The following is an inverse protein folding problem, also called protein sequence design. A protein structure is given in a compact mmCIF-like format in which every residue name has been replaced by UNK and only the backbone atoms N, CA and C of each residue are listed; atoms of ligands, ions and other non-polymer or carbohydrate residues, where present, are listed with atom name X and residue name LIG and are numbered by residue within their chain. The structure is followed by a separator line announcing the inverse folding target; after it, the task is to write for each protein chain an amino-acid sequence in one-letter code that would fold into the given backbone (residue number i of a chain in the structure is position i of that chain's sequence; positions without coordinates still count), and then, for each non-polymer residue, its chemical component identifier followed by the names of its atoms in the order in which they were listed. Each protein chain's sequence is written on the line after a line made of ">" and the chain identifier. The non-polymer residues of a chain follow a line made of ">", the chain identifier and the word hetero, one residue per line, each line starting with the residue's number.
data_IF_071841631940
#
_entry.id   IF_071841631940
#
_cell.length_a   1.000
_cell.length_b   1.000
_cell.length_c   1.000
_cell.angle_alpha   90.00
_cell.angle_beta   90.00
_cell.angle_gamma   90.00
#
_symmetry.space_group_name_H-M   'P 1'
#
loop_
_entity.id
_entity.type
_entity.pdbx_description
1 polymer ?
#
# COMPACT_ATOMS: atom_id res chain seq x y z
N UNK A 1 -23.18 -67.29 -14.54
CA UNK A 1 -21.93 -68.38 -13.88
C UNK A 1 -20.82 -66.90 -13.44
N UNK A 2 -20.60 -66.36 -12.40
CA UNK A 2 -20.08 -66.84 -11.27
C UNK A 2 -18.85 -67.69 -11.58
N UNK A 3 -17.37 -67.02 -11.61
CA UNK A 3 -16.05 -67.50 -10.82
C UNK A 3 -15.99 -65.95 -10.03
N UNK A 4 -15.50 -66.14 -8.81
CA UNK A 4 -14.61 -65.16 -7.83
C UNK A 4 -13.28 -65.64 -7.55
N UNK A 5 -12.70 -64.72 -7.00
CA UNK A 5 -11.79 -64.85 -5.89
C UNK A 5 -9.95 -64.78 -6.47
N UNK A 6 -8.77 -64.36 -5.60
CA UNK A 6 -8.82 -63.97 -5.10
C UNK A 6 -7.67 -62.73 -5.50
N UNK A 7 -7.54 -61.31 -5.20
CA UNK A 7 -7.11 -60.88 -4.17
C UNK A 7 -5.12 -60.78 -4.27
N UNK A 8 -4.39 -59.97 -4.24
CA UNK A 8 -3.25 -59.51 -3.60
C UNK A 8 -3.25 -57.99 -3.46
N UNK A 9 -2.80 -57.65 -2.31
CA UNK A 9 -2.63 -55.85 -1.69
C UNK A 9 -1.27 -56.24 -1.43
N UNK A 10 -0.77 -54.96 -1.90
CA UNK A 10 0.27 -53.87 -1.48
C UNK A 10 0.56 -52.90 -2.19
N UNK A 11 0.70 -51.50 -2.10
CA UNK A 11 0.32 -50.41 -0.93
C UNK A 11 2.43 -49.66 -1.21
N UNK A 12 1.83 -48.70 -1.49
CA UNK A 12 2.44 -47.68 -1.54
C UNK A 12 2.09 -46.38 -2.24
N UNK A 13 1.21 -44.88 -1.82
CA UNK A 13 1.75 -44.16 -0.94
C UNK A 13 1.86 -42.94 -1.46
N UNK A 14 0.96 -41.64 -0.70
CA UNK A 14 0.80 -40.23 -1.56
C UNK A 14 0.30 -40.50 -2.28
N UNK A 15 -1.03 -39.46 -2.26
CA UNK A 15 -1.65 -38.73 -0.83
C UNK A 15 -1.72 -37.36 -1.19
N UNK A 16 -2.93 -36.88 -1.73
CA UNK A 16 -3.15 -35.37 -1.95
C UNK A 16 -5.03 -36.06 -1.30
N UNK A 17 -4.57 -36.30 -0.38
CA UNK A 17 -5.89 -35.90 0.74
C UNK A 17 -6.29 -34.41 1.33
N UNK A 18 -7.12 -34.27 0.41
CA UNK A 18 -8.01 -32.96 1.29
C UNK A 18 -8.15 -32.46 2.37
N UNK A 19 -7.72 -32.37 3.22
CA UNK A 19 -7.86 -32.52 4.79
C UNK A 19 -8.78 -31.36 4.87
N UNK A 20 -10.23 -31.76 4.80
CA UNK A 20 -11.44 -31.01 5.52
C UNK A 20 -10.70 -31.32 6.74
N UNK A 21 -11.14 -30.65 7.97
CA UNK A 21 -11.13 -30.32 9.37
C UNK A 21 -10.36 -30.39 9.93
N UNK A 22 -9.56 -29.06 10.69
CA UNK A 22 -8.97 -28.45 12.00
C UNK A 22 -9.98 -27.32 11.74
N UNK A 23 -10.76 -27.08 12.62
CA UNK A 23 -11.28 -26.07 13.45
C UNK A 23 -12.54 -25.37 12.78
N UNK A 24 -13.48 -25.55 12.07
CA UNK A 24 -14.93 -24.83 12.44
C UNK A 24 -14.77 -23.23 12.59
N UNK A 25 -14.06 -22.97 11.81
CA UNK A 25 -15.07 -21.53 11.39
C UNK A 25 -14.73 -21.63 10.09
N UNK A 26 -16.60 -22.13 9.70
CA UNK A 26 -16.65 -21.30 8.45
C UNK A 26 -16.39 -20.19 7.63
N UNK A 27 -16.01 -19.98 6.43
CA UNK A 27 -16.12 -18.87 5.48
C UNK A 27 -16.93 -17.81 6.03
N UNK A 28 -18.00 -18.05 6.42
CA UNK A 28 -19.07 -17.24 7.22
C UNK A 28 -18.47 -17.00 8.83
N UNK A 29 -18.05 -17.37 9.01
CA UNK A 29 -17.02 -16.75 10.05
C UNK A 29 -16.08 -15.40 10.16
N UNK A 30 -15.49 -15.41 9.16
CA UNK A 30 -14.39 -14.89 8.69
C UNK A 30 -15.18 -13.99 7.70
N UNK A 31 -15.92 -13.41 7.29
CA UNK A 31 -16.69 -12.71 6.71
C UNK A 31 -17.42 -11.84 8.16
N UNK A 32 -18.23 -12.36 8.73
CA UNK A 32 -19.06 -12.20 10.27
C UNK A 32 -18.10 -11.30 10.53
N UNK A 33 -16.97 -11.95 11.32
CA UNK A 33 -15.71 -10.49 12.25
C UNK A 33 -15.15 -9.89 11.04
N UNK A 34 -15.64 -9.39 9.41
CA UNK A 34 -14.89 -8.17 8.89
C UNK A 34 -13.78 -8.58 8.50
N UNK A 35 -13.21 -10.01 8.95
CA UNK A 35 -11.92 -10.39 7.94
C UNK A 35 -11.92 -11.10 6.92
N UNK A 36 -13.27 -10.73 6.19
CA UNK A 36 -13.75 -11.41 4.27
C UNK A 36 -12.88 -10.58 3.16
N UNK A 37 -12.54 -11.34 2.43
CA UNK A 37 -11.79 -11.17 0.86
C UNK A 37 -10.38 -10.50 1.20
N UNK A 38 -9.90 -11.18 2.26
CA UNK A 38 -8.58 -11.08 2.59
C UNK A 38 -7.65 -12.86 1.79
N UNK A 39 -8.33 -13.01 0.24
CA UNK A 39 -7.82 -13.93 -0.20
C UNK A 39 -7.28 -15.21 0.56
N UNK A 40 -8.16 -15.76 1.44
CA UNK A 40 -7.59 -16.67 2.29
C UNK A 40 -6.42 -16.64 3.32
N UNK A 41 -5.55 -15.69 3.54
CA UNK A 41 -4.86 -15.14 4.58
C UNK A 41 -4.98 -15.30 5.74
N UNK A 42 -6.26 -14.80 6.36
CA UNK A 42 -6.58 -14.51 7.37
C UNK A 42 -5.93 -13.30 8.38
N UNK A 43 -5.92 -12.18 7.99
CA UNK A 43 -4.79 -11.26 8.26
C UNK A 43 -5.63 -10.22 9.71
N UNK A 44 -6.67 -11.23 10.27
CA UNK A 44 -7.12 -10.90 11.57
C UNK A 44 -6.49 -11.84 12.72
N UNK A 45 -5.80 -12.94 12.20
CA UNK A 45 -4.95 -13.40 13.07
C UNK A 45 -3.84 -12.92 13.26
N UNK A 46 -3.27 -13.39 14.64
CA UNK A 46 -1.98 -12.55 15.33
C UNK A 46 -0.43 -12.84 14.98
N UNK A 47 -0.64 -13.59 14.32
CA UNK A 47 0.61 -14.21 13.56
C UNK A 47 0.86 -13.99 12.10
N UNK A 48 -0.31 -13.85 11.43
CA UNK A 48 -0.29 -13.16 10.26
C UNK A 48 0.19 -11.60 10.31
N UNK A 49 -0.25 -11.05 11.11
CA UNK A 49 -0.33 -9.26 11.85
C UNK A 49 1.14 -9.29 12.03
N UNK A 50 1.47 -10.27 12.67
CA UNK A 50 3.26 -10.11 13.31
C UNK A 50 4.10 -10.48 11.91
N UNK A 51 3.61 -11.21 10.73
CA UNK A 51 4.94 -11.63 9.23
C UNK A 51 4.36 -10.01 8.59
N UNK A 52 3.52 -9.20 8.38
CA UNK A 52 2.62 -8.26 7.88
C UNK A 52 3.78 -7.10 8.82
N UNK A 53 4.15 -6.89 9.91
CA UNK A 53 4.98 -6.07 10.88
C UNK A 53 6.54 -6.44 10.58
N UNK A 54 6.90 -7.53 10.13
CA UNK A 54 8.34 -8.23 9.95
C UNK A 54 8.45 -7.66 8.26
N UNK A 55 7.26 -8.12 7.33
CA UNK A 55 7.57 -7.34 6.13
C UNK A 55 7.63 -5.99 5.50
N UNK A 56 6.92 -5.49 7.12
CA UNK A 56 7.64 -3.61 6.97
C UNK A 56 8.56 -3.30 7.92
N UNK A 57 9.41 -4.36 8.14
CA UNK A 57 9.99 -4.00 9.40
C UNK A 57 9.68 -2.93 10.77
N UNK A 58 9.15 -3.36 10.81
CA UNK A 58 8.36 -2.04 12.04
C UNK A 58 7.84 -3.04 13.35
N UNK A 59 8.27 -2.08 14.54
CA UNK A 59 7.76 -2.93 16.02
C UNK A 59 6.47 -3.52 16.23
N UNK A 60 6.01 -4.31 17.05
CA UNK A 60 5.02 -4.31 17.58
C UNK A 60 4.47 -3.63 18.42
N UNK A 61 3.38 -3.38 18.87
CA UNK A 61 2.28 -2.38 19.72
C UNK A 61 3.01 -2.33 21.13
N UNK A 62 3.21 -3.41 21.47
CA UNK A 62 3.75 -3.94 22.88
C UNK A 62 5.05 -3.36 22.90
N UNK A 63 5.88 -3.45 22.80
CA UNK A 63 7.00 -3.04 22.37
C UNK A 63 7.26 -1.76 22.03
N UNK A 64 6.70 -0.73 21.38
CA UNK A 64 6.45 0.46 20.99
C UNK A 64 6.28 0.94 22.36
N UNK A 65 4.69 1.18 23.10
CA UNK A 65 4.59 1.33 24.25
C UNK A 65 4.92 0.90 25.43
N UNK A 66 6.23 -0.28 25.88
CA UNK A 66 7.22 -0.25 26.39
C UNK A 66 8.42 0.82 26.40
N UNK A 67 8.27 1.28 24.90
CA UNK A 67 9.67 1.84 24.66
C UNK A 67 9.01 3.65 24.89
N UNK A 68 7.92 3.46 25.41
CA UNK A 68 7.14 5.01 25.84
C UNK A 68 6.84 5.82 24.58
N UNK A 69 6.67 4.92 23.46
CA UNK A 69 6.13 5.31 21.90
C UNK A 69 5.26 5.48 21.68
N UNK A 70 4.46 6.54 21.35
CA UNK A 70 3.10 6.38 20.68
C UNK A 70 3.18 6.26 18.98
N UNK A 71 2.52 5.60 18.73
CA UNK A 71 1.93 5.15 17.20
C UNK A 71 0.99 4.97 17.11
N UNK A 72 0.44 5.74 15.55
CA UNK A 72 -1.09 5.43 15.14
C UNK A 72 -0.75 4.99 13.71
N UNK A 73 -0.84 3.72 13.74
CA UNK A 73 -1.03 3.02 11.90
C UNK A 73 -1.35 2.41 11.45
N UNK A 74 -1.44 2.24 9.97
CA UNK A 74 -2.34 1.78 9.07
C UNK A 74 -1.39 0.61 7.88
N UNK A 75 -1.98 -1.13 7.81
CA UNK A 75 -0.95 -1.43 6.97
C UNK A 75 -2.08 -1.54 5.96
N UNK A 76 -1.99 -1.73 4.47
CA UNK A 76 -2.64 -1.89 3.15
C UNK A 76 -2.46 -2.68 2.56
N UNK A 77 -3.70 -3.78 2.05
CA UNK A 77 -3.74 -4.93 1.12
C UNK A 77 -4.38 -4.40 0.03
N UNK A 78 -3.75 -4.64 -1.55
CA UNK A 78 -5.19 -4.06 -2.18
C UNK A 78 -5.98 -5.69 -2.47
N UNK A 79 -7.15 -5.15 -3.35
CA UNK A 79 -8.24 -5.93 -3.98
C UNK A 79 -7.44 -7.29 -4.69
N UNK A 80 -6.31 -7.54 -4.72
CA UNK A 80 -5.44 -8.54 -5.30
C UNK A 80 -4.89 -9.51 -4.05
N UNK A 81 -4.61 -9.28 -2.81
CA UNK A 81 -4.21 -9.35 -1.89
C UNK A 81 -2.35 -9.08 -1.65
N UNK A 82 -1.87 -7.97 -2.09
CA UNK A 82 -0.96 -7.47 -2.35
C UNK A 82 -0.38 -6.44 -1.16
N UNK A 83 0.05 -6.80 -0.17
CA UNK A 83 0.51 -5.79 0.62
C UNK A 83 1.08 -4.62 -0.28
N UNK A 84 0.73 -3.25 0.35
CA UNK A 84 1.00 -2.11 -0.82
C UNK A 84 2.16 -1.02 0.16
N UNK A 85 1.74 -0.71 1.24
CA UNK A 85 2.36 0.55 2.46
C UNK A 85 1.69 0.04 3.77
N UNK A 86 2.76 0.64 4.98
CA UNK A 86 2.27 1.27 6.26
C UNK A 86 2.71 2.56 5.88
N UNK A 87 1.64 2.64 6.67
CA UNK A 87 1.52 4.48 6.99
C UNK A 87 1.44 5.04 8.88
N UNK A 88 2.70 5.05 9.47
CA UNK A 88 2.71 5.44 10.86
C UNK A 88 2.71 6.77 11.34
N UNK A 89 1.99 7.14 12.16
CA UNK A 89 2.18 8.23 12.65
C UNK A 89 2.74 8.06 14.02
N UNK A 90 3.88 8.67 14.15
CA UNK A 90 4.98 8.37 15.62
C UNK A 90 5.21 9.11 16.45
N UNK A 91 5.48 8.97 17.96
CA UNK A 91 5.77 10.16 18.97
C UNK A 91 6.45 9.41 19.54
N UNK A 92 7.95 9.88 19.47
CA UNK A 92 9.25 9.01 20.22
C UNK A 92 9.76 9.96 21.94
N UNK A 93 10.18 9.52 22.26
CA UNK A 93 10.37 10.08 24.00
C UNK A 93 10.68 11.69 23.58
N UNK A 94 10.71 12.66 23.60
CA UNK A 94 11.53 13.89 23.41
C UNK A 94 11.76 14.49 22.13
N UNK A 95 11.09 13.39 21.01
CA UNK A 95 11.20 13.86 19.88
C UNK A 95 10.25 14.38 18.79
N UNK A 96 10.07 15.50 17.78
CA UNK A 96 8.90 15.86 17.35
C UNK A 96 8.04 14.85 16.61
N UNK A 97 6.96 14.59 16.66
CA UNK A 97 5.94 13.94 15.93
C UNK A 97 6.39 13.61 14.53
N UNK A 98 6.40 12.57 13.68
CA UNK A 98 6.73 12.39 12.75
C UNK A 98 6.03 11.54 11.49
N UNK A 99 5.38 11.56 10.31
CA UNK A 99 5.17 10.30 10.09
C UNK A 99 5.93 9.73 9.22
N UNK A 100 5.97 8.25 8.79
CA UNK A 100 6.50 7.47 8.41
C UNK A 100 5.69 7.06 7.26
N UNK A 101 6.22 6.35 6.04
CA UNK A 101 5.29 5.33 4.84
C UNK A 101 6.67 4.14 4.70
N UNK A 102 6.25 3.49 4.70
CA UNK A 102 7.05 2.00 4.77
C UNK A 102 6.09 0.54 3.18
N UNK A 103 7.40 0.48 2.34
CA UNK A 103 6.91 -0.33 1.52
C UNK A 103 7.48 -1.94 2.02
N UNK A 104 6.53 -3.13 1.66
CA UNK A 104 7.03 -3.74 1.63
C UNK A 104 8.27 -4.28 1.78
N UNK A 105 9.16 -5.19 1.83
CA UNK A 105 10.63 -5.56 1.52
C UNK A 105 10.63 -6.56 0.26
N UNK A 106 11.20 -6.58 -0.55
CA UNK A 106 10.89 -7.67 -1.70
C UNK A 106 11.14 -8.94 -1.25
N UNK A 107 10.31 -9.79 -2.26
CA UNK A 107 10.38 -11.14 -2.02
C UNK A 107 11.55 -11.83 -1.76
N UNK A 108 12.97 -11.65 -2.39
CA UNK A 108 14.49 -11.77 -1.63
C UNK A 108 14.42 -11.68 -0.31
N UNK A 109 14.15 -10.74 0.37
CA UNK A 109 13.70 -10.03 2.04
C UNK A 109 15.46 -9.13 1.60
N UNK A 110 16.31 -8.93 0.64
CA UNK A 110 16.97 -8.30 1.14
C UNK A 110 16.89 -6.65 0.80
N UNK A 111 16.28 -6.21 0.17
CA UNK A 111 15.88 -4.54 -0.47
C UNK A 111 14.28 -4.07 0.00
N UNK A 112 14.53 -3.18 0.87
CA UNK A 112 13.07 -2.21 1.04
C UNK A 112 13.72 -0.75 0.76
N UNK A 113 12.92 0.24 0.23
CA UNK A 113 13.03 1.09 0.04
C UNK A 113 13.04 1.97 1.33
N UNK A 114 13.89 3.26 0.72
CA UNK A 114 14.31 4.05 2.61
C UNK A 114 12.72 4.51 2.49
N UNK A 115 12.40 4.13 3.93
CA UNK A 115 11.01 4.93 4.56
C UNK A 115 10.76 6.46 3.73
N UNK A 116 9.67 6.87 3.80
CA UNK A 116 9.48 8.29 3.68
C UNK A 116 9.48 8.76 5.00
N UNK A 117 9.65 10.26 5.53
CA UNK A 117 9.71 10.65 6.68
C UNK A 117 9.73 11.98 6.55
N UNK A 118 8.76 12.71 7.59
CA UNK A 118 8.18 14.40 7.64
C UNK A 118 7.90 14.26 8.95
N UNK A 119 8.72 15.26 9.67
CA UNK A 119 8.18 15.78 10.53
C UNK A 119 6.69 16.16 10.57
N UNK A 120 5.82 16.53 11.43
CA UNK A 120 4.47 16.66 11.75
C UNK A 120 4.11 17.43 12.80
N UNK A 121 3.37 18.54 12.60
CA UNK A 121 2.62 19.55 13.62
C UNK A 121 2.12 19.45 14.33
N UNK A 122 2.04 20.13 15.49
CA UNK A 122 0.81 19.77 16.52
C UNK A 122 -0.20 19.52 16.22
N UNK A 123 -1.02 20.92 15.53
CA UNK A 123 -2.47 20.31 14.48
C UNK A 123 -2.89 19.13 13.84
N UNK A 124 -2.40 18.38 13.24
CA UNK A 124 -2.08 17.28 12.61
C UNK A 124 -1.88 16.23 13.57
N UNK A 125 -0.89 16.16 14.60
CA UNK A 125 -0.60 14.93 15.18
C UNK A 125 -1.96 14.92 16.17
N UNK A 126 -2.44 16.34 16.68
CA UNK A 126 -4.26 16.13 17.30
C UNK A 126 -5.14 15.71 16.50
N UNK A 127 -5.02 16.28 14.86
CA UNK A 127 -6.07 15.06 14.30
C UNK A 127 -6.34 13.87 14.10
N UNK A 128 -4.65 13.44 13.79
CA UNK A 128 -4.40 11.66 14.11
C UNK A 128 -5.07 11.23 15.22
N UNK A 129 -4.66 11.66 16.44
CA UNK A 129 -5.27 11.22 17.87
C UNK A 129 -6.93 11.31 17.73
N UNK A 130 -7.18 12.44 17.10
CA UNK A 130 -9.10 12.47 17.09
C UNK A 130 -9.55 11.34 16.10
N UNK A 131 -8.84 10.91 15.28
CA UNK A 131 -9.37 10.25 14.12
C UNK A 131 -9.38 8.80 14.46
N UNK A 132 -8.44 8.75 15.66
CA UNK A 132 -7.97 7.25 16.20
C UNK A 132 -9.27 7.26 17.07
N UNK A 133 -10.25 7.92 17.60
CA UNK A 133 -10.88 8.13 19.12
C UNK A 133 -11.67 6.63 18.83
N UNK A 134 -12.08 6.00 17.92
CA UNK A 134 -13.43 5.33 17.43
C UNK A 134 -13.35 4.32 16.57
N UNK A 135 -11.82 4.10 16.33
CA UNK A 135 -11.68 2.93 14.72
C UNK A 135 -11.56 1.66 15.05
N UNK A 136 -11.62 1.23 16.16
CA UNK A 136 -11.66 -0.24 16.92
C UNK A 136 -13.17 -0.57 17.65
N UNK A 137 -14.13 0.90 17.37
CA UNK A 137 -15.31 0.61 17.86
C UNK A 137 -16.56 -0.05 16.38
N UNK A 138 -17.55 -1.01 16.83
CA UNK A 138 -18.50 -1.74 15.97
C UNK A 138 -19.98 -0.68 15.84
N UNK A 139 -20.16 -0.29 14.32
CA UNK A 139 -20.95 -0.07 13.79
C UNK A 139 -22.55 -0.79 14.55
N UNK A 140 -23.31 0.04 14.63
CA UNK A 140 -24.63 -0.70 14.54
C UNK A 140 -25.16 -1.62 14.11
N UNK A 141 -24.60 -1.12 12.16
CA UNK A 141 -24.95 -2.18 10.64
C UNK A 141 -23.78 -3.20 10.69
N UNK A 142 -22.77 -3.17 11.45
CA UNK A 142 -21.93 -4.79 11.17
C UNK A 142 -22.57 -5.82 12.58
N UNK A 143 -23.02 -5.47 13.11
CA UNK A 143 -23.77 -5.84 14.20
C UNK A 143 -24.86 -6.84 13.90
N UNK A 144 -25.53 -6.22 12.43
CA UNK A 144 -26.92 -6.97 12.52
C UNK A 144 -26.68 -7.42 10.89
N UNK A 145 -27.29 -8.79 11.13
CA UNK A 145 -27.45 -10.19 9.81
C UNK A 145 -27.38 -9.09 8.73
N UNK A 146 -26.43 -9.18 8.05
CA UNK A 146 -26.48 -8.24 6.34
C UNK A 146 -27.52 -8.80 5.86
N UNK A 147 -28.29 -10.28 6.07
CA UNK A 147 -29.26 -10.85 5.13
C UNK A 147 -30.84 -10.20 5.68
N UNK A 148 -31.09 -9.21 6.57
CA UNK A 148 -32.32 -8.59 6.63
C UNK A 148 -33.09 -7.71 5.73
N UNK A 149 -32.08 -7.18 4.55
CA UNK A 149 -33.09 -6.28 3.33
C UNK A 149 -32.81 -6.82 1.72
N UNK A 150 -32.63 -8.50 1.62
CA UNK A 150 -32.75 -9.46 0.31
C UNK A 150 -32.07 -8.95 -0.34
N UNK A 151 -30.67 -8.20 -0.45
CA UNK A 151 -29.90 -7.44 -0.84
C UNK A 151 -28.58 -7.95 -1.17
N UNK A 152 -28.96 -8.49 -2.71
CA UNK A 152 -26.89 -9.39 -3.06
C UNK A 152 -25.64 -8.24 -3.13
N UNK A 153 -24.95 -7.58 -2.04
CA UNK A 153 -23.93 -6.64 -2.38
C UNK A 153 -22.80 -7.81 -2.75
N UNK A 154 -22.37 -7.55 -3.76
CA UNK A 154 -20.85 -7.75 -4.79
C UNK A 154 -19.69 -6.94 -4.35
N UNK A 155 -18.85 -6.79 -3.31
CA UNK A 155 -17.56 -6.31 -3.14
C UNK A 155 -16.96 -7.32 -4.04
N UNK A 156 -16.23 -6.58 -5.49
CA UNK A 156 -14.95 -6.54 -5.79
C UNK A 156 -13.71 -6.23 -5.72
N UNK A 157 -12.71 -6.86 -5.68
CA UNK A 157 -11.47 -6.23 -5.44
C UNK A 157 -11.28 -5.40 -4.18
N UNK A 158 -11.94 -5.47 -3.22
CA UNK A 158 -12.15 -4.84 -1.60
C UNK A 158 -10.53 -4.88 -1.35
N UNK A 159 -10.12 -3.13 -0.68
CA UNK A 159 -8.73 -3.15 0.15
C UNK A 159 -9.15 -4.11 1.33
N UNK A 160 -7.83 -4.88 1.81
CA UNK A 160 -7.53 -5.33 3.01
C UNK A 160 -6.98 -4.33 4.36
N UNK A 161 -7.35 -4.46 5.17
CA UNK A 161 -6.82 -2.89 6.47
C UNK A 161 -6.32 -3.34 7.44
N UNK A 162 -5.27 -3.01 8.21
CA UNK A 162 -4.68 -3.02 9.88
C UNK A 162 -4.43 -2.16 10.20
N UNK A 163 -5.28 -1.73 11.45
CA UNK A 163 -5.38 -0.55 11.65
C UNK A 163 -4.92 -0.65 13.54
N UNK A 164 -3.52 0.22 14.19
CA UNK A 164 -3.30 0.05 15.18
C UNK A 164 -3.08 1.23 15.76
N UNK A 165 -3.40 1.32 17.05
CA UNK A 165 -2.87 2.38 17.88
C UNK A 165 -1.93 2.08 19.12
N UNK A 166 -1.14 2.45 19.19
CA UNK A 166 -0.25 2.10 20.70
C UNK A 166 -0.11 3.41 21.23
N UNK A 167 -0.82 3.50 22.37
CA UNK A 167 -0.65 4.56 22.79
C UNK A 167 0.16 4.63 24.49
N UNK A 168 0.95 5.21 24.63
CA UNK A 168 1.92 5.38 25.56
C UNK A 168 1.77 5.91 26.63
N UNK A 169 2.10 5.97 28.14
CA UNK A 169 1.69 6.67 29.32
C UNK A 169 1.95 7.62 29.09
N UNK A 170 0.78 8.70 29.38
CA UNK A 170 1.72 10.21 29.23
C UNK A 170 0.94 11.26 29.70
N UNK A 171 1.46 12.38 30.24
CA UNK A 171 0.93 13.25 31.20
C UNK A 171 -0.96 13.62 30.60
N UNK A 172 -1.75 13.56 31.32
CA UNK A 172 -3.08 14.14 31.15
C UNK A 172 -2.99 15.67 31.14
N UNK A 173 -2.45 16.60 29.28
CA UNK A 173 -2.68 17.80 30.23
C UNK A 173 -4.02 18.63 30.53
N UNK A 174 -5.29 17.89 30.50
CA UNK A 174 -6.06 18.46 30.98
C UNK A 174 -6.44 18.87 32.34
N UNK A 175 -5.36 17.70 33.29
CA UNK A 175 -5.38 18.18 35.31
C UNK A 175 -3.97 18.89 35.05
N UNK A 176 -3.17 19.72 33.89
CA UNK A 176 -2.41 20.26 34.15
C UNK A 176 -2.96 21.77 33.89
N UNK A 177 -4.04 22.40 33.09
CA UNK A 177 -4.55 22.73 32.77
C UNK A 177 -5.50 23.47 33.93
N UNK A 178 -5.73 22.67 35.48
CA UNK A 178 -7.04 23.27 35.84
C UNK A 178 -7.14 22.09 37.16
N UNK A 179 -6.74 22.73 38.30
CA UNK A 179 -7.14 22.67 39.80
C UNK A 179 -7.54 24.13 40.34
N UNK A 180 -6.68 25.01 39.35
CA UNK A 180 -7.68 26.23 40.22
C UNK A 180 -9.09 26.90 39.55
N UNK A 181 -10.24 27.07 40.08
CA UNK A 181 -11.23 27.46 39.95
C UNK A 181 -10.91 29.19 39.05
N UNK A 182 -11.26 29.48 38.07
CA UNK A 182 -10.14 30.34 37.12
C UNK A 182 -10.69 31.84 38.03
N UNK A 183 -10.81 32.32 39.37
CA UNK A 183 -10.20 33.14 40.08
C UNK A 183 -9.37 32.85 41.17
N UNK A 184 -9.09 31.03 41.22
CA UNK A 184 -8.05 31.06 42.78
C UNK A 184 -6.84 30.95 41.86
N UNK A 185 -5.88 32.04 42.26
CA UNK A 185 -4.79 31.74 42.22
C UNK A 185 -3.98 30.44 42.75
N UNK A 186 -3.11 29.89 42.02
CA UNK A 186 -2.57 28.58 41.88
C UNK A 186 -1.49 28.58 42.84
N UNK A 187 -1.39 28.51 43.86
CA UNK A 187 -1.07 28.00 45.09
C UNK A 187 0.42 27.33 44.82
N UNK A 188 1.63 28.25 44.02
CA UNK A 188 2.91 27.42 43.54
C UNK A 188 3.67 26.40 44.37
N UNK A 189 3.46 26.36 45.56
CA UNK A 189 3.94 25.44 46.63
C UNK A 189 3.33 24.02 46.94
N UNK A 190 2.40 23.99 46.08
CA UNK A 190 1.71 22.50 45.79
C UNK A 190 2.21 21.39 44.49
N UNK A 191 2.43 20.57 45.25
CA UNK A 191 3.25 19.27 43.67
C UNK A 191 2.00 19.23 43.07
N UNK A 192 2.26 19.57 41.73
CA UNK A 192 1.05 19.04 40.61
C UNK A 192 1.23 17.45 40.54
N UNK A 193 0.57 16.37 41.03
CA UNK A 193 0.93 15.06 40.54
C UNK A 193 0.25 15.28 39.47
N UNK A 194 1.25 14.83 38.45
CA UNK A 194 0.72 14.43 36.82
C UNK A 194 -0.28 13.60 36.81
N UNK A 195 -1.16 13.54 36.87
CA UNK A 195 -2.14 12.32 35.99
C UNK A 195 -1.53 11.82 35.10
N UNK A 196 -1.22 10.68 35.21
CA UNK A 196 -1.09 9.80 33.95
C UNK A 196 -1.72 9.19 33.13
N UNK A 197 -2.29 9.44 31.74
CA UNK A 197 -3.30 8.72 31.53
C UNK A 197 -2.20 6.98 31.07
N UNK A 198 -3.15 6.15 31.31
CA UNK A 198 -2.58 5.10 31.35
C UNK A 198 -2.36 4.72 29.84
N UNK A 199 -1.14 3.65 29.09
CA UNK A 199 -0.80 3.12 27.91
C UNK A 199 -2.24 2.40 27.33
N UNK A 200 -2.58 2.17 26.17
CA UNK A 200 -3.23 1.14 25.50
C UNK A 200 -2.97 1.05 24.09
N UNK A 201 -3.18 -0.22 24.03
CA UNK A 201 -3.16 -0.54 22.64
C UNK A 201 -4.38 -1.44 21.68
N UNK A 202 -4.68 -0.76 20.83
CA UNK A 202 -5.98 -0.96 19.89
C UNK A 202 -5.92 -1.60 18.63
N UNK A 203 -6.41 -1.91 18.29
CA UNK A 203 -6.54 -3.09 16.66
C UNK A 203 -7.09 -3.43 16.25
N UNK A 204 -7.98 -3.06 14.91
CA UNK A 204 -8.88 -3.82 14.38
C UNK A 204 -8.56 -3.74 12.77
N UNK A 205 -8.98 -5.31 12.33
CA UNK A 205 -8.48 -5.51 10.81
C UNK A 205 -10.12 -5.29 10.16
N UNK A 206 -9.70 -5.06 8.86
CA UNK A 206 -11.55 -4.85 7.90
C UNK A 206 -11.30 -4.89 6.87
N UNK A 207 -11.98 -5.94 5.58
CA UNK A 207 -12.20 -5.54 4.78
C UNK A 207 -13.07 -4.28 4.35
N UNK A 208 -12.51 -3.54 3.42
CA UNK A 208 -13.18 -2.29 2.82
C UNK A 208 -14.39 -2.60 2.48
N UNK A 209 -15.25 -3.37 2.12
CA UNK A 209 -16.00 -4.29 1.95
C UNK A 209 -17.18 -3.98 3.36
N UNK A 210 -16.58 -3.85 4.62
CA UNK A 210 -17.86 -4.36 5.26
C UNK A 210 -18.17 -2.73 6.26
N UNK A 211 -17.76 -1.87 5.82
CA UNK A 211 -18.19 -0.32 6.06
C UNK A 211 -17.84 -0.03 7.93
N UNK A 212 -16.91 0.00 8.12
CA UNK A 212 -16.37 -0.26 9.70
C UNK A 212 -15.90 1.26 9.54
N UNK A 213 -15.51 1.53 10.77
CA UNK A 213 -13.90 2.66 11.19
C UNK A 213 -13.30 2.12 10.98
N UNK A 214 -12.77 1.51 11.33
CA UNK A 214 -11.34 1.11 10.61
C UNK A 214 -10.23 1.48 9.41
N UNK A 215 -11.40 1.05 8.46
CA UNK A 215 -11.22 1.69 6.95
C UNK A 215 -10.94 3.19 6.86
N UNK A 216 -12.05 3.81 7.36
CA UNK A 216 -11.78 5.64 7.73
C UNK A 216 -10.52 5.99 7.99
N UNK A 217 -10.34 5.70 9.24
CA UNK A 217 -9.10 5.58 10.13
C UNK A 217 -8.22 5.51 9.68
N UNK A 218 -7.86 4.48 8.64
CA UNK A 218 -6.48 4.16 8.21
C UNK A 218 -6.25 4.61 6.40
N UNK A 219 -7.66 5.24 5.38
CA UNK A 219 -7.42 6.09 4.89
C UNK A 219 -7.35 7.54 4.99
N UNK A 220 -7.61 7.84 6.31
CA UNK A 220 -7.37 9.41 7.28
C UNK A 220 -6.17 9.46 7.35
N UNK A 221 -5.29 8.07 7.77
CA UNK A 221 -3.89 8.42 7.98
C UNK A 221 -3.21 8.20 6.62
N UNK A 222 -3.63 8.36 6.09
CA UNK A 222 -2.84 8.18 4.48
C UNK A 222 -2.88 9.29 3.80
N UNK A 223 -4.44 9.95 4.08
CA UNK A 223 -4.43 11.32 3.17
C UNK A 223 -3.60 12.37 4.27
N UNK A 224 -3.19 12.26 5.67
CA UNK A 224 -2.65 13.61 6.62
C UNK A 224 -1.16 13.05 6.11
N UNK A 225 -0.83 11.90 5.56
CA UNK A 225 0.49 11.60 5.28
C UNK A 225 1.03 12.32 3.83
N UNK A 226 -0.30 12.34 2.66
CA UNK A 226 -0.06 12.88 1.72
C UNK A 226 0.49 14.24 1.47
N UNK A 227 -0.54 15.13 2.83
CA UNK A 227 -0.12 16.71 2.81
C UNK A 227 1.13 16.50 4.07
N UNK A 228 1.42 15.57 4.77
CA UNK A 228 2.91 15.86 5.32
C UNK A 228 3.89 15.84 4.41
N UNK A 229 3.96 15.13 3.24
CA UNK A 229 5.31 14.45 2.46
C UNK A 229 5.45 15.32 1.14
N UNK A 230 5.42 16.59 1.30
CA UNK A 230 5.89 17.23 0.46
C UNK A 230 6.74 16.81 -1.36
N UNK A 231 7.61 15.40 -1.07
CA UNK A 231 8.29 14.99 -1.76
C UNK A 231 7.76 13.96 -2.65
N UNK A 232 6.00 14.05 -2.20
CA UNK A 232 5.19 12.83 -3.50
C UNK A 232 4.31 13.84 -3.41
N UNK A 233 4.45 15.24 -3.72
CA UNK A 233 2.98 16.29 -3.86
C UNK A 233 3.11 16.32 -5.39
N UNK A 234 3.70 15.91 -6.38
CA UNK A 234 3.73 15.83 -7.78
C UNK A 234 3.09 14.61 -8.43
N UNK A 235 3.00 12.91 -7.70
CA UNK A 235 2.26 12.00 -7.92
C UNK A 235 0.77 12.23 -8.02
N UNK A 236 -0.12 12.20 -8.85
CA UNK A 236 -1.06 12.50 -8.86
C UNK A 236 -2.55 11.09 -8.66
N UNK A 237 -3.12 11.59 -7.45
CA UNK A 237 -4.12 10.70 -6.54
C UNK A 237 -5.07 9.78 -7.88
N UNK A 238 -5.71 10.23 -9.03
CA UNK A 238 -5.98 10.04 -9.98
C UNK A 238 -5.21 8.95 -10.88
N UNK A 239 -4.03 8.46 -10.98
CA UNK A 239 -3.23 7.82 -11.60
C UNK A 239 -2.84 6.63 -10.94
N UNK A 240 -2.91 6.89 -9.20
CA UNK A 240 -2.68 5.44 -8.32
C UNK A 240 -4.07 5.19 -7.65
N UNK A 241 -5.28 5.54 -7.80
CA UNK A 241 -6.47 5.15 -7.35
C UNK A 241 -6.87 5.56 -6.10
N UNK A 242 -5.99 5.79 -5.40
CA UNK A 242 -6.20 6.28 -4.11
C UNK A 242 -4.64 6.63 -3.10
N UNK A 243 -4.39 6.77 -1.92
CA UNK A 243 -3.08 7.31 -0.94
C UNK A 243 -2.38 6.85 -0.59
N UNK A 244 -2.80 5.77 -0.51
CA UNK A 244 -1.70 4.31 0.21
C UNK A 244 -1.16 3.80 -1.65
N UNK A 245 -1.73 3.82 -1.96
CA UNK A 245 -1.23 3.59 -3.86
C UNK A 245 0.04 5.03 -4.13
N UNK A 246 -0.40 5.72 -4.13
CA UNK A 246 0.24 6.81 -4.81
C UNK A 246 1.40 6.69 -3.52
N UNK A 247 1.20 6.76 -2.48
CA UNK A 247 2.70 6.68 -1.21
C UNK A 247 2.94 5.29 -1.47
N UNK A 248 2.64 4.43 -1.87
CA UNK A 248 3.58 3.45 -2.18
C UNK A 248 4.36 3.58 -3.72
N UNK A 249 3.98 4.23 -4.39
CA UNK A 249 4.58 4.72 -5.89
C UNK A 249 5.26 5.31 -5.05
N UNK A 250 5.25 6.67 -4.72
CA UNK A 250 6.42 7.51 -4.12
C UNK A 250 7.01 7.18 -3.23
N UNK A 251 6.95 6.53 -2.74
CA UNK A 251 7.83 5.70 -1.71
C UNK A 251 9.35 4.68 -2.47
N UNK A 252 8.34 3.87 -3.66
CA UNK A 252 9.48 2.77 -4.07
C UNK A 252 9.90 3.71 -5.57
N UNK A 253 9.95 5.24 -5.70
CA UNK A 253 10.61 5.96 -6.62
C UNK A 253 12.02 6.26 -6.34
N UNK A 254 13.35 6.14 -6.98
CA UNK A 254 14.44 6.24 -6.75
C UNK A 254 14.85 7.97 -6.92
N UNK A 255 15.79 8.44 -6.60
CA UNK A 255 16.19 9.96 -6.99
C UNK A 255 15.41 10.84 -6.68
N UNK A 256 15.07 11.55 -7.38
CA UNK A 256 14.10 12.97 -7.48
C UNK A 256 12.92 12.45 -7.11
N UNK A 257 12.25 12.47 -6.23
CA UNK A 257 10.96 11.76 -6.47
C UNK A 257 9.73 12.91 -6.87
N UNK A 258 10.02 14.27 -6.75
CA UNK A 258 9.56 15.26 -7.23
C UNK A 258 9.41 15.08 -8.61
N UNK A 259 10.14 15.03 -9.45
CA UNK A 259 10.36 14.31 -10.95
C UNK A 259 9.86 13.29 -11.69
N UNK A 260 10.35 11.92 -10.14
CA UNK A 260 9.79 10.96 -10.75
C UNK A 260 8.28 11.29 -10.65
N UNK A 261 7.35 11.95 -9.60
CA UNK A 261 5.95 11.82 -10.01
C UNK A 261 5.50 12.67 -10.97
N UNK A 262 6.53 13.55 -11.63
CA UNK A 262 5.85 14.15 -13.07
C UNK A 262 5.86 13.58 -13.95
N UNK A 263 6.88 12.66 -13.88
CA UNK A 263 7.19 11.53 -15.01
C UNK A 263 6.56 10.84 -15.02
N UNK A 264 5.82 10.30 -13.60
CA UNK A 264 4.65 9.13 -13.84
C UNK A 264 3.27 9.34 -14.09
N UNK A 265 3.23 10.54 -14.55
CA UNK A 265 1.91 11.46 -15.04
C UNK A 265 2.20 11.31 -16.64
N UNK A 266 3.36 11.52 -16.93
CA UNK A 266 3.76 11.06 -18.29
C UNK A 266 3.75 9.62 -19.18
N UNK A 267 3.63 8.80 -18.08
CA UNK A 267 3.64 7.20 -18.40
C UNK A 267 2.06 6.89 -18.60
N UNK A 268 1.55 7.60 -18.19
CA UNK A 268 -0.10 7.32 -17.71
C UNK A 268 -0.51 7.91 -19.05
N UNK A 269 -0.30 8.66 -19.83
CA UNK A 269 -0.27 9.49 -20.70
C UNK A 269 -0.13 8.95 -21.88
N UNK A 270 0.81 8.01 -22.38
CA UNK A 270 1.91 7.24 -22.81
C UNK A 270 1.57 5.69 -23.19
N UNK A 271 1.22 5.12 -21.92
CA UNK A 271 0.29 3.86 -21.77
C UNK A 271 -1.40 4.26 -22.20
N UNK A 272 -1.56 5.03 -22.35
CA UNK A 272 -3.05 5.19 -22.79
C UNK A 272 -2.83 5.25 -24.00
N UNK A 273 -1.97 6.73 -24.85
CA UNK A 273 -2.18 6.76 -25.95
C UNK A 273 -1.73 5.45 -26.66
N UNK A 274 -0.90 4.30 -26.57
CA UNK A 274 0.01 2.98 -26.81
C UNK A 274 -1.49 2.30 -27.49
N UNK A 275 -2.14 2.42 -26.26
CA UNK A 275 -3.55 1.16 -25.64
C UNK A 275 -4.87 1.67 -26.26
N UNK A 276 -4.67 2.93 -27.13
CA UNK A 276 -5.77 3.48 -27.97
C UNK A 276 -5.09 3.51 -29.15
N UNK A 277 -3.98 3.32 -29.41
CA UNK A 277 -3.59 2.86 -31.00
C UNK A 277 -3.41 4.80 -31.82
N UNK A 278 -3.56 5.96 -30.70
CA UNK A 278 -3.38 7.00 -31.71
C UNK A 278 -2.09 7.69 -32.04
N UNK A 279 -2.14 6.82 -32.96
CA UNK A 279 -0.16 7.13 -33.57
C UNK A 279 -0.18 8.22 -34.09
N UNK A 280 -1.36 9.62 -34.05
CA UNK A 280 -0.82 10.56 -34.72
C UNK A 280 -0.74 11.64 -33.46
N UNK A 281 -1.30 11.62 -32.18
CA UNK A 281 -0.84 11.87 -30.74
C UNK A 281 0.84 11.27 -30.05
N UNK A 282 1.15 10.52 -30.69
CA UNK A 282 2.45 10.16 -30.10
C UNK A 282 4.05 10.74 -29.91
N UNK A 283 3.65 11.98 -31.82
CA UNK A 283 4.76 12.66 -31.69
C UNK A 283 4.83 13.83 -30.67
N UNK A 284 3.77 13.95 -30.06
CA UNK A 284 3.33 15.24 -28.92
C UNK A 284 4.20 14.61 -27.80
N UNK A 285 4.70 13.29 -27.61
CA UNK A 285 5.17 12.74 -26.76
C UNK A 285 6.73 12.63 -26.79
N UNK A 286 7.69 13.17 -27.69
CA UNK A 286 8.68 13.33 -27.90
C UNK A 286 9.07 15.03 -28.19
N UNK A 287 10.52 14.82 -27.68
CA UNK A 287 10.96 16.13 -27.79
C UNK A 287 11.15 17.20 -29.36
N UNK A 288 10.75 18.19 -29.27
CA UNK A 288 10.56 18.73 -30.84
C UNK A 288 9.18 17.95 -32.05
N UNK A 289 8.40 17.51 -31.63
CA UNK A 289 7.49 16.89 -32.29
C UNK A 289 8.09 16.14 -32.76
N UNK A 290 8.80 15.02 -32.96
CA UNK A 290 9.43 14.17 -33.06
C UNK A 290 8.98 12.61 -34.46
N UNK A 291 8.37 13.30 -35.14
CA UNK A 291 6.70 12.35 -36.14
C UNK A 291 8.45 11.28 -36.50
N UNK A 292 9.52 11.60 -37.03
CA UNK A 292 10.81 10.59 -37.26
C UNK A 292 10.63 9.39 -36.03
N UNK A 293 11.11 9.75 -34.47
CA UNK A 293 11.30 9.69 -33.45
C UNK A 293 10.19 8.27 -32.76
N UNK A 294 8.98 8.64 -32.96
CA UNK A 294 7.81 8.40 -32.96
C UNK A 294 7.53 7.00 -33.67
N UNK A 295 7.92 7.28 -35.15
CA UNK A 295 8.09 5.77 -35.88
C UNK A 295 8.71 4.84 -36.09
N UNK A 296 10.49 5.41 -35.40
CA UNK A 296 10.83 4.66 -35.29
C UNK A 296 10.78 3.84 -33.50
N UNK A 297 10.10 4.08 -32.85
CA UNK A 297 9.72 3.83 -31.82
C UNK A 297 8.02 3.41 -32.11
N UNK A 298 7.42 3.53 -32.37
CA UNK A 298 6.36 2.46 -33.18
C UNK A 298 7.03 1.09 -33.75
N UNK A 299 7.65 0.91 -34.58
CA UNK A 299 8.38 -0.01 -35.71
C UNK A 299 9.40 -0.55 -34.30
N UNK A 300 9.95 -0.10 -33.20
CA UNK A 300 10.54 -0.38 -32.10
C UNK A 300 10.04 -1.98 -31.40
N UNK A 301 8.72 -1.11 -30.94
CA UNK A 301 7.75 -2.46 -30.37
C UNK A 301 6.76 -2.70 -30.71
N UNK A 302 6.79 -2.85 -32.35
CA UNK A 302 5.64 -3.61 -32.92
C UNK A 302 5.71 -4.75 -32.75
N UNK A 303 4.20 -5.87 -32.56
CA UNK A 303 3.87 -6.88 -32.52
C UNK A 303 3.95 -7.16 -30.83
N UNK A 304 4.50 -6.09 -29.93
CA UNK A 304 4.61 -6.35 -28.28
C UNK A 304 4.01 -5.04 -27.67
N UNK A 305 4.23 -6.01 -26.57
CA UNK A 305 2.65 -5.20 -25.72
C UNK A 305 4.19 -4.41 -24.25
N UNK A 306 3.55 -2.97 -23.95
CA UNK A 306 4.93 -2.07 -23.62
C UNK A 306 4.31 -2.40 -22.08
N UNK A 307 5.41 -2.74 -20.93
CA UNK A 307 5.28 -2.76 -19.33
C UNK A 307 6.56 -1.47 -19.32
N UNK A 308 5.98 -0.53 -18.57
CA UNK A 308 6.94 0.50 -18.47
C UNK A 308 6.89 0.11 -16.26
N UNK A 309 8.07 0.54 -15.75
CA UNK A 309 8.57 0.32 -14.22
C UNK A 309 8.36 1.72 -14.10
N UNK A 310 8.84 1.56 -12.78
CA UNK A 310 8.47 3.52 -11.94
C UNK A 310 9.10 4.31 -12.50
N UNK A 311 9.27 5.65 -12.56
CA UNK A 311 10.11 6.47 -13.10
C UNK A 311 11.53 6.71 -12.07
N UNK A 312 12.41 6.93 -12.40
CA UNK A 312 13.79 7.44 -11.54
C UNK A 312 13.81 8.70 -11.87
N UNK A 313 13.76 9.73 -11.09
CA UNK A 313 13.96 11.23 -10.82
C UNK A 313 15.31 11.08 -10.96
N UNK A 314 16.41 11.75 -12.34
CA UNK A 314 17.78 11.85 -12.15
C UNK A 314 17.72 13.75 -11.54
N UNK A 315 17.20 14.20 -11.56
CA UNK A 315 17.47 16.04 -11.34
C UNK A 315 15.62 16.40 -11.51
N UNK A 316 16.07 17.69 -11.57
CA UNK A 316 14.38 18.53 -11.95
C UNK A 316 13.94 18.30 -12.95
N UNK A 317 15.19 18.35 -14.30
CA UNK A 317 14.35 18.31 -15.75
C UNK A 317 14.97 16.86 -16.16
N UNK A 318 15.85 15.64 -15.76
CA UNK A 318 15.48 14.68 -16.72
C UNK A 318 15.08 13.62 -15.55
N UNK A 319 14.07 12.48 -16.11
CA UNK A 319 13.87 11.22 -15.33
C UNK A 319 14.60 9.95 -16.45
N UNK A 320 14.20 8.56 -15.87
CA UNK A 320 14.14 7.75 -16.46
C UNK A 320 13.35 6.59 -15.89
N UNK A 321 13.17 5.87 -17.28
CA UNK A 321 11.91 4.72 -17.05
C UNK A 321 12.57 3.56 -17.99
N UNK A 322 12.45 2.50 -17.27
CA UNK A 322 13.07 1.14 -17.83
C UNK A 322 11.86 0.31 -17.72
N UNK A 323 12.23 -0.74 -18.59
CA UNK A 323 10.55 -1.74 -18.78
C UNK A 323 11.41 -2.82 -19.20
N UNK A 324 9.70 -3.66 -19.97
CA UNK A 324 10.13 -4.68 -20.79
C UNK A 324 9.03 -4.40 -21.69
N UNK A 325 9.13 -4.96 -23.06
CA UNK A 325 8.20 -5.72 -24.04
C UNK A 325 7.83 -6.70 -24.23
N UNK A 326 6.96 -7.01 -24.08
CA UNK A 326 6.20 -8.50 -24.32
C UNK A 326 5.85 -8.75 -25.80
N UNK A 327 6.59 -10.08 -26.36
CA UNK A 327 6.08 -10.65 -27.78
C UNK A 327 5.50 -11.74 -27.48
N UNK A 328 4.55 -11.92 -28.24
CA UNK A 328 3.92 -12.86 -27.88
C UNK A 328 3.95 -13.96 -29.41
N UNK A 329 4.01 -15.05 -29.94
CA UNK A 329 4.51 -15.87 -30.85
C UNK A 329 3.75 -16.94 -31.10
N UNK A 330 2.62 -17.11 -32.19
CA UNK A 330 2.28 -18.58 -32.87
C UNK A 330 0.91 -18.54 -31.73
N UNK A 331 -0.03 -19.26 -33.04
CA UNK A 331 -1.74 -19.08 -32.10
C UNK A 331 -1.10 -19.69 -30.86
N UNK A 332 -0.78 -20.76 -30.53
CA UNK A 332 -0.89 -21.56 -29.20
C UNK A 332 0.13 -20.54 -27.81
N UNK A 333 0.38 -19.34 -28.15
CA UNK A 333 0.73 -18.65 -27.10
C UNK A 333 2.21 -18.97 -26.31
N UNK A 334 3.28 -20.02 -26.90
CA UNK A 334 3.79 -20.66 -26.25
C UNK A 334 5.51 -19.95 -26.31
N UNK A 335 5.87 -19.50 -27.35
CA UNK A 335 7.13 -18.30 -27.72
C UNK A 335 6.61 -17.04 -26.88
N UNK A 336 7.21 -16.83 -25.86
CA UNK A 336 7.49 -15.56 -25.30
C UNK A 336 8.58 -15.22 -25.74
N UNK A 337 8.63 -13.89 -25.94
CA UNK A 337 10.49 -13.33 -26.31
C UNK A 337 9.90 -12.19 -25.28
N UNK A 338 10.87 -11.41 -24.99
CA UNK A 338 11.07 -10.47 -24.06
C UNK A 338 12.02 -9.38 -24.42
N UNK A 339 11.99 -8.03 -24.82
CA UNK A 339 12.89 -6.88 -24.96
C UNK A 339 12.93 -6.15 -24.04
N UNK A 340 14.19 -5.76 -23.38
CA UNK A 340 13.85 -4.59 -22.29
C UNK A 340 14.16 -3.24 -23.09
N UNK A 341 13.82 -2.02 -22.34
CA UNK A 341 13.30 -1.25 -23.05
C UNK A 341 13.66 0.31 -21.75
N UNK A 342 14.28 1.70 -22.37
CA UNK A 342 14.83 2.63 -21.58
C UNK A 342 14.40 3.63 -22.37
N UNK A 343 13.72 4.34 -21.32
CA UNK A 343 12.98 5.88 -21.86
C UNK A 343 13.94 6.66 -20.94
N UNK A 344 15.15 7.73 -22.07
CA UNK A 344 15.14 8.83 -21.19
C UNK A 344 14.09 10.09 -21.35
N UNK A 345 13.60 10.80 -20.31
CA UNK A 345 12.65 12.08 -20.34
C UNK A 345 13.56 12.92 -19.91
N UNK A 346 12.72 14.18 -20.96
CA UNK A 346 13.19 15.52 -20.59
C UNK A 346 11.62 16.20 -20.65
N UNK A 347 12.59 17.22 -19.49
CA UNK A 347 11.10 17.81 -19.00
C UNK A 347 10.79 19.30 -20.43
N UNK A 348 10.03 19.34 -20.63
CA UNK A 348 9.76 20.45 -21.37
C UNK A 348 8.21 21.17 -21.11
N UNK A 349 8.29 22.94 -20.64
CA UNK A 349 7.48 23.15 -19.76
C UNK A 349 7.01 23.16 -18.43
N UNK A 350 6.20 21.96 -18.47
CA UNK A 350 5.49 21.48 -17.10
C UNK A 350 5.67 19.98 -16.87
N UNK A 351 5.65 19.46 -18.36
CA UNK A 351 5.53 17.53 -18.31
C UNK A 351 7.21 17.00 -18.87
N UNK A 352 6.80 15.77 -18.69
CA UNK A 352 8.33 14.97 -19.25
C UNK A 352 7.65 14.52 -21.06
N UNK A 353 8.71 15.17 -21.50
CA UNK A 353 8.29 14.03 -23.09
C UNK A 353 9.98 13.17 -23.05
N UNK A 354 9.64 12.29 -24.10
CA UNK A 354 10.72 11.40 -24.38
C UNK A 354 11.81 12.28 -25.27
N UNK A 355 13.03 11.78 -24.44
CA UNK A 355 14.00 12.70 -25.14
C UNK A 355 14.99 11.77 -26.18
N UNK A 356 15.48 10.33 -25.58
CA UNK A 356 16.20 9.46 -25.83
C UNK A 356 14.93 8.09 -25.63
N UNK A 357 15.38 7.21 -26.47
CA UNK A 357 14.81 5.62 -26.07
C UNK A 357 15.97 4.87 -26.86
N UNK A 358 15.70 3.57 -25.93
CA UNK A 358 16.71 1.80 -26.34
C UNK A 358 15.63 1.10 -26.26
N UNK A 359 15.74 -0.03 -26.97
CA UNK A 359 15.52 -1.12 -27.54
C UNK A 359 16.22 -2.29 -27.55
N UNK A 360 16.38 -3.15 -26.09
CA UNK A 360 17.24 -4.49 -26.06
C UNK A 360 17.01 -5.58 -27.58
N UNK A 361 17.88 -6.53 -27.15
CA UNK A 361 17.43 -7.66 -28.27
C UNK A 361 16.37 -8.16 -27.97
N UNK A 362 15.77 -8.94 -28.60
CA UNK A 362 14.79 -9.90 -28.44
C UNK A 362 14.92 -11.01 -27.68
N UNK A 363 14.98 -11.35 -26.61
CA UNK A 363 15.36 -12.94 -25.92
C UNK A 363 14.21 -13.77 -25.31
N UNK A 364 14.25 -14.96 -24.90
CA UNK A 364 13.20 -15.87 -24.38
C UNK A 364 13.14 -15.10 -23.34
N UNK A 365 11.70 -15.04 -22.79
CA UNK A 365 10.93 -14.74 -21.35
C UNK A 365 11.23 -15.89 -20.51
N UNK A 366 11.74 -15.28 -19.39
CA UNK A 366 12.47 -16.24 -18.01
C UNK A 366 14.21 -17.51 -18.48
N UNK A 367 14.67 -16.43 -19.79
CA UNK A 367 16.40 -16.67 -19.84
C UNK A 367 16.73 -15.38 -18.92
N UNK A 368 17.42 -15.21 -17.97
CA UNK A 368 18.37 -14.67 -17.10
C UNK A 368 19.92 -14.49 -17.84
#
# INVERSE_FOLDING_TARGET
>A
MRWMILLLVAALGNGTAFAQDADGAGASDVFARGCGDDNGVDRCDAEVQQQMRDLYGVERAEALVASGITAYRAMFVDGYGRDIAIVSFVREPGVTPFVEVRTPKAQDGTAQAEPLRAPVGGEMWNEVIASAAHFDEKLAREVRPRDEDGTLRFCLHGWFIVAEAAVAPRVDQSVLAGTGSMDAERDSSLPVEAVMRESSIRSDAEGSCADGLAVGFAFGLADFAVKALPQCATFDIEDFRNSPMMLSACARSSGDRMAAGTASRFLSKLQRTLRLEQDDDLKWLFVGFGEERARRFMAAIDGGKVYLGQPAGLDADHARVEGQILFWGGESGESRQVADITLDLLRQTNDFVIDTFEVGSRRPFGAD
#
